data_IF_891812284358
#
_entry.id   IF_891812284358
#
_cell.length_a   1.000
_cell.length_b   1.000
_cell.length_c   1.000
_cell.angle_alpha   90.00
_cell.angle_beta   90.00
_cell.angle_gamma   90.00
#
_symmetry.space_group_name_H-M   'P 1'
#
loop_
_entity.id
_entity.type
_entity.pdbx_description
1 polymer ?
#
# COMPACT_ATOMS: atom_id res chain seq x y z
N UNK A 1 1.52 3.19 7.46
CA UNK A 1 0.17 2.68 8.12
C UNK A 1 0.72 1.74 9.17
N UNK A 2 -0.13 2.30 10.53
CA UNK A 2 0.08 1.56 11.96
C UNK A 2 -0.53 0.82 11.70
N UNK A 3 -0.68 -0.94 12.09
CA UNK A 3 -1.15 -2.07 11.94
C UNK A 3 -1.34 -2.93 13.35
N UNK A 4 -2.38 -3.71 13.62
CA UNK A 4 -2.14 -4.75 14.84
C UNK A 4 -1.24 -6.19 14.59
N UNK A 5 -0.88 -6.12 13.21
CA UNK A 5 0.26 -7.32 12.12
C UNK A 5 0.47 -6.70 11.57
N UNK A 6 2.03 -6.72 11.09
CA UNK A 6 2.94 -6.05 10.14
C UNK A 6 2.72 -6.91 9.21
N UNK A 7 2.71 -8.44 9.28
CA UNK A 7 2.52 -9.14 8.60
C UNK A 7 0.62 -9.79 8.00
N UNK A 8 0.72 -10.87 6.82
CA UNK A 8 -0.06 -11.32 6.49
C UNK A 8 -1.30 -10.61 4.85
N UNK A 9 -1.14 -9.53 5.31
CA UNK A 9 -1.20 -8.16 4.23
C UNK A 9 -1.03 -8.62 2.77
N UNK A 10 0.12 -9.54 2.77
CA UNK A 10 0.30 -9.81 2.02
C UNK A 10 0.10 -11.06 0.96
N UNK A 11 -1.27 -11.61 1.79
CA UNK A 11 -1.88 -13.05 1.38
C UNK A 11 -3.27 -12.36 1.12
N UNK A 12 -3.72 -11.30 1.52
CA UNK A 12 -4.97 -10.60 1.33
C UNK A 12 -5.15 -10.36 0.19
N UNK A 13 -6.54 -11.15 -0.76
CA UNK A 13 -6.58 -10.93 -1.98
C UNK A 13 -6.93 -9.26 -2.28
N UNK A 14 -8.02 -8.82 -1.15
CA UNK A 14 -8.06 -7.48 -1.77
C UNK A 14 -6.80 -6.63 -1.55
N UNK A 15 -6.29 -6.64 -0.63
CA UNK A 15 -5.05 -5.95 -0.90
C UNK A 15 -4.26 -6.12 -1.88
N UNK A 16 -3.83 -7.36 -2.27
CA UNK A 16 -3.35 -7.21 -3.75
C UNK A 16 -4.03 -6.94 -4.51
N UNK A 17 -5.09 -6.79 -4.87
CA UNK A 17 -6.26 -6.36 -5.93
C UNK A 17 -5.84 -4.99 -6.06
N UNK A 18 -6.00 -4.31 -4.81
CA UNK A 18 -5.54 -2.66 -4.43
C UNK A 18 -4.22 -2.49 -5.34
N UNK A 19 -3.14 -3.37 -4.48
CA UNK A 19 -1.75 -3.40 -4.71
C UNK A 19 -1.55 -3.15 -6.35
N UNK A 20 -2.05 -3.79 -7.34
CA UNK A 20 -2.01 -3.99 -8.95
C UNK A 20 -3.19 -2.87 -9.25
N UNK A 21 -4.16 -2.16 -8.39
CA UNK A 21 -4.96 -1.59 -9.44
C UNK A 21 -3.91 0.20 -9.13
N UNK A 22 -3.34 0.19 -8.13
CA UNK A 22 -2.25 0.87 -7.54
C UNK A 22 -1.50 1.58 -8.65
N UNK A 23 -0.83 0.32 -8.75
CA UNK A 23 0.50 0.21 -9.74
C UNK A 23 0.03 0.77 -11.40
N UNK A 24 -1.59 0.05 -11.70
CA UNK A 24 -1.92 0.72 -12.88
C UNK A 24 -2.19 2.12 -13.04
N UNK A 25 -2.84 2.63 -11.66
CA UNK A 25 -3.15 4.10 -11.66
C UNK A 25 -1.48 5.03 -11.91
N UNK A 26 -0.90 4.45 -11.66
CA UNK A 26 0.66 5.26 -11.22
C UNK A 26 1.29 5.00 -12.74
N UNK A 27 0.69 4.13 -13.42
CA UNK A 27 1.44 4.11 -14.82
C UNK A 27 2.70 3.21 -14.93
N UNK A 28 3.53 2.84 -13.69
CA UNK A 28 4.69 1.88 -13.06
C UNK A 28 4.60 0.82 -11.99
N UNK A 29 5.13 -0.28 -12.55
CA UNK A 29 5.04 -1.11 -11.23
C UNK A 29 6.08 -0.29 -10.25
N UNK A 30 7.39 0.02 -10.88
CA UNK A 30 8.71 0.42 -10.11
C UNK A 30 7.90 1.47 -9.17
N UNK A 31 7.19 2.42 -9.62
CA UNK A 31 6.36 3.29 -8.87
C UNK A 31 5.88 3.34 -7.48
N UNK A 32 5.48 1.83 -6.97
CA UNK A 32 4.89 1.73 -5.80
C UNK A 32 6.10 0.09 -5.19
N UNK A 33 5.80 1.09 -3.53
CA UNK A 33 6.55 0.14 -2.69
C UNK A 33 5.74 0.36 -1.40
N UNK A 34 5.50 -1.09 -1.17
CA UNK A 34 4.61 -1.57 0.02
C UNK A 34 5.80 -2.81 0.68
N UNK A 35 5.97 -2.32 2.19
CA UNK A 35 6.41 -3.23 2.73
C UNK A 35 6.48 -3.41 4.83
N UNK A 36 6.38 -4.14 5.23
CA UNK A 36 6.00 -4.52 6.14
C UNK A 36 7.60 -3.99 7.58
N UNK A 37 7.54 -3.36 8.26
CA UNK A 37 8.42 -2.43 8.99
C UNK A 37 9.28 -3.60 9.83
N UNK A 38 10.57 -3.82 9.34
CA UNK A 38 11.60 -5.05 10.38
C UNK A 38 11.08 -4.21 11.90
N UNK A 39 11.14 -3.71 12.74
CA UNK A 39 10.79 -3.52 13.66
C UNK A 39 9.78 -3.02 14.62
N UNK A 40 8.56 -2.64 14.29
CA UNK A 40 7.53 -1.86 14.20
C UNK A 40 6.34 -2.75 13.33
N UNK A 41 5.04 -2.51 14.29
CA UNK A 41 3.84 -2.70 13.66
C UNK A 41 3.31 -1.84 12.46
N UNK A 42 3.68 -1.73 11.54
CA UNK A 42 4.13 -0.82 10.79
C UNK A 42 4.25 -0.81 9.14
N UNK A 43 3.25 -1.16 8.42
CA UNK A 43 3.13 -1.36 7.03
C UNK A 43 4.24 0.36 6.10
N UNK A 44 4.91 -0.06 5.51
CA UNK A 44 5.45 1.28 5.05
C UNK A 44 4.94 0.91 3.16
N UNK A 45 3.82 2.26 2.72
CA UNK A 45 3.80 2.36 1.06
C UNK A 45 4.55 3.90 1.08
N UNK A 46 4.99 3.56 -0.27
CA UNK A 46 5.85 4.40 -0.72
C UNK A 46 5.46 4.80 -2.18
N UNK A 47 5.35 5.56 -2.37
CA UNK A 47 4.67 5.61 -4.11
C UNK A 47 5.43 7.32 -5.14
N UNK A 48 5.44 7.26 -6.17
CA UNK A 48 5.76 8.07 -6.88
C UNK A 48 5.66 8.33 -8.47
N UNK A 49 5.36 9.72 -8.88
CA UNK A 49 4.27 9.65 -10.00
C UNK A 49 4.35 11.11 -10.73
N UNK A 50 3.65 11.58 -11.50
CA UNK A 50 4.26 12.84 -12.55
C UNK A 50 2.39 13.69 -11.47
N UNK A 51 1.90 13.06 -11.27
CA UNK A 51 0.50 13.96 -10.71
C UNK A 51 0.46 13.22 -9.17
N UNK A 52 0.45 14.47 -8.53
CA UNK A 52 0.84 14.49 -7.00
C UNK A 52 -0.39 14.05 -6.69
N UNK A 53 -1.83 14.38 -7.10
CA UNK A 53 -3.00 13.83 -6.72
C UNK A 53 -3.12 12.35 -6.99
N UNK A 54 -2.93 12.33 -7.87
CA UNK A 54 -2.88 10.64 -7.84
C UNK A 54 -2.01 9.83 -7.17
N UNK A 55 -0.84 10.34 -7.15
CA UNK A 55 0.36 9.80 -6.01
C UNK A 55 -0.64 9.79 -4.26
N UNK A 56 -1.19 10.70 -4.12
CA UNK A 56 -1.92 10.59 -2.60
C UNK A 56 -3.26 10.25 -2.82
N UNK A 57 -4.03 10.06 -3.69
CA UNK A 57 -5.18 8.73 -3.77
C UNK A 57 -4.78 7.08 -3.52
N UNK A 58 -4.24 7.05 -4.50
CA UNK A 58 -3.52 5.80 -4.39
C UNK A 58 -2.42 5.46 -3.37
N UNK A 59 -2.09 5.95 -1.95
CA UNK A 59 -1.66 6.18 -1.32
C UNK A 59 -2.95 6.07 -0.10
N UNK A 60 -3.24 7.14 -0.19
CA UNK A 60 -4.38 6.83 1.03
C UNK A 60 -5.36 5.79 0.60
N UNK A 61 -5.80 5.36 -0.72
CA UNK A 61 -6.90 3.85 -0.95
C UNK A 61 -5.84 2.76 -0.34
N UNK A 62 -4.52 2.73 -0.65
CA UNK A 62 -3.61 1.66 -0.15
C UNK A 62 -3.76 1.89 1.70
N UNK A 63 -3.47 2.28 2.02
CA UNK A 63 -3.48 2.92 4.08
C UNK A 63 -4.61 2.49 4.20
N UNK A 64 -5.69 2.58 4.08
CA UNK A 64 -7.22 2.08 3.84
C UNK A 64 -7.44 0.37 4.08
N UNK A 65 -7.17 0.22 2.99
CA UNK A 65 -7.35 -1.40 2.70
C UNK A 65 -6.21 -2.03 3.17
N UNK A 66 -4.90 -1.75 3.79
CA UNK A 66 -3.93 -2.52 4.80
C UNK A 66 -4.89 -2.41 6.05
N UNK A 67 -5.11 -1.13 6.46
CA UNK A 67 -5.58 -1.34 8.09
C UNK A 67 -6.84 -1.67 8.11
N UNK A 68 -7.80 -1.85 7.07
CA UNK A 68 -9.01 -3.12 7.50
C UNK A 68 -8.41 -4.34 7.18
N UNK A 69 -6.99 -4.91 6.74
CA UNK A 69 -7.07 -5.83 6.60
C UNK A 69 -6.23 -7.06 7.97
N UNK A 70 -5.43 -5.74 8.41
CA UNK A 70 -4.25 -6.06 9.46
C UNK A 70 -4.51 -5.41 10.48
N UNK A 71 -5.31 -3.91 10.39
CA UNK A 71 -5.19 -3.42 11.97
C UNK A 71 -6.04 -4.47 12.81
#
# INVERSE_FOLDING_TARGET
>A
VRVHRRDGWQEHPGVQEAIERARARLGRPEWLSVRPSGTEPVVRIMAQGPDASVVDEVVGELAEVISAAVG
#
